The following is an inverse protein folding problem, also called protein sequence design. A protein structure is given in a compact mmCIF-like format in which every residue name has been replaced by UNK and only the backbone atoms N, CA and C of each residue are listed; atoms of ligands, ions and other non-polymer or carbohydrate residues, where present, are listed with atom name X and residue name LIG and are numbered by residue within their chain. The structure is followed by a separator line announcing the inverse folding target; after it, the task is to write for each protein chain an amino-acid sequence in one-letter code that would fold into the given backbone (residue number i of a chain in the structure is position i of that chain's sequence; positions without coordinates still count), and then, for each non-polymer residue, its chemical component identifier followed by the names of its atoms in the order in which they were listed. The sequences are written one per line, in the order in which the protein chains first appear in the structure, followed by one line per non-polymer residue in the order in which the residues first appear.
data_IF_031671034008
#
_entry.id   IF_031671034008
#
_cell.length_a   1.000
_cell.length_b   1.000
_cell.length_c   1.000
_cell.angle_alpha   90.00
_cell.angle_beta   90.00
_cell.angle_gamma   90.00
#
_symmetry.space_group_name_H-M   'P 1'
#
loop_
_entity.id
_entity.type
_entity.pdbx_description
1 polymer ?
#
# COMPACT_ATOMS: atom_id res chain seq x y z
N UNK A 1 -18.69 39.23 22.19
CA UNK A 1 -18.22 38.62 20.34
C UNK A 1 -17.19 37.65 21.35
N UNK A 2 -17.45 36.59 21.03
CA UNK A 2 -16.54 35.47 21.81
C UNK A 2 -15.72 34.29 20.25
N UNK A 3 -14.05 35.68 20.57
CA UNK A 3 -13.05 35.37 19.32
C UNK A 3 -12.66 33.91 19.75
N UNK A 4 -13.59 33.11 19.89
CA UNK A 4 -13.13 31.39 19.71
C UNK A 4 -12.90 30.46 18.31
N UNK A 5 -11.75 30.58 17.97
CA UNK A 5 -11.38 30.10 16.55
C UNK A 5 -12.28 29.46 15.60
N UNK A 6 -12.22 29.79 14.87
CA UNK A 6 -12.70 29.03 13.63
C UNK A 6 -11.62 27.92 13.57
N UNK A 7 -11.89 26.69 14.00
CA UNK A 7 -11.17 25.72 13.68
C UNK A 7 -11.02 25.40 12.46
N UNK A 8 -9.84 26.02 11.55
CA UNK A 8 -9.77 25.31 9.71
C UNK A 8 -10.23 24.07 9.91
N UNK A 9 -10.99 23.49 9.52
CA UNK A 9 -11.65 21.84 9.18
C UNK A 9 -10.16 21.73 7.98
N UNK A 10 -9.67 21.41 8.71
CA UNK A 10 -8.54 20.30 7.30
C UNK A 10 -9.55 20.03 6.32
N UNK A 11 -9.02 19.92 4.85
CA UNK A 11 -9.98 19.70 4.14
C UNK A 11 -10.05 17.71 4.11
N UNK A 12 -10.89 17.22 4.25
CA UNK A 12 -10.72 15.29 4.25
C UNK A 12 -10.37 14.86 2.89
N UNK A 13 -8.84 13.99 3.76
CA UNK A 13 -8.75 13.01 3.13
C UNK A 13 -9.22 12.70 1.67
N UNK A 14 -8.49 12.31 0.39
CA UNK A 14 -9.38 11.66 -0.58
C UNK A 14 -8.30 10.59 -1.31
N UNK A 15 -8.40 9.29 -0.59
CA UNK A 15 -7.33 8.14 -1.48
C UNK A 15 -7.44 8.24 -3.00
N UNK A 16 -8.32 8.24 -3.46
CA UNK A 16 -8.53 8.10 -4.94
C UNK A 16 -8.52 9.49 -5.78
N UNK A 17 -7.93 10.24 -4.88
CA UNK A 17 -7.62 11.52 -5.61
C UNK A 17 -5.71 11.66 -6.04
N UNK A 18 -5.38 12.15 -7.10
CA UNK A 18 -4.19 12.26 -6.87
C UNK A 18 -3.75 13.41 -5.70
N UNK A 19 -2.39 12.75 -5.02
CA UNK A 19 -1.99 13.64 -3.65
C UNK A 19 -1.28 15.14 -4.53
N UNK A 20 -1.87 16.12 -4.16
CA UNK A 20 -1.75 17.28 -4.55
C UNK A 20 0.18 17.38 -4.21
N UNK A 21 0.60 17.16 -5.71
CA UNK A 21 2.10 16.85 -5.43
C UNK A 21 2.70 18.10 -4.87
N UNK A 22 3.31 18.41 -4.07
CA UNK A 22 4.05 19.34 -3.58
C UNK A 22 4.21 20.23 -4.67
N UNK A 23 3.85 21.57 -4.75
CA UNK A 23 4.66 22.41 -5.77
C UNK A 23 6.02 22.73 -6.11
N UNK A 24 6.44 22.52 -4.69
CA UNK A 24 7.85 21.93 -4.94
C UNK A 24 8.63 21.09 -3.15
N UNK A 25 9.16 19.90 -3.53
CA UNK A 25 9.37 19.04 -2.67
C UNK A 25 10.64 19.70 -2.08
N UNK A 26 10.45 19.36 -0.54
CA UNK A 26 11.47 20.09 0.37
C UNK A 26 12.92 19.66 -0.03
N UNK A 27 13.17 18.38 -0.43
CA UNK A 27 14.18 18.17 -1.24
C UNK A 27 13.95 17.97 -2.43
N UNK A 28 14.72 18.73 -3.15
CA UNK A 28 14.86 18.30 -4.34
C UNK A 28 15.22 17.09 -5.11
N UNK A 29 14.85 16.17 -5.49
CA UNK A 29 14.85 15.05 -5.95
C UNK A 29 15.96 15.09 -6.96
N UNK A 30 16.70 14.86 -8.11
CA UNK A 30 17.37 14.63 -9.04
C UNK A 30 16.31 14.27 -9.66
N UNK A 31 16.11 14.81 -11.11
CA UNK A 31 15.47 14.96 -12.61
C UNK A 31 14.67 13.42 -12.22
N UNK A 32 13.50 13.35 -11.63
CA UNK A 32 12.28 12.40 -11.39
C UNK A 32 12.17 12.50 -12.85
N UNK A 33 13.12 11.15 -13.19
CA UNK A 33 11.96 10.43 -14.58
C UNK A 33 10.99 10.06 -14.62
N UNK A 34 9.81 10.63 -15.18
CA UNK A 34 8.52 10.62 -14.96
C UNK A 34 8.32 8.91 -16.07
N UNK A 35 8.60 7.58 -15.20
CA UNK A 35 7.82 6.44 -15.57
C UNK A 35 8.33 6.17 -17.27
N UNK A 36 8.81 5.23 -17.61
CA UNK A 36 9.15 4.98 -18.85
C UNK A 36 8.82 3.13 -18.46
N UNK A 37 8.06 3.00 -18.03
CA UNK A 37 7.41 1.22 -18.01
C UNK A 37 7.90 0.56 -19.26
N UNK A 38 7.49 1.15 -20.76
CA UNK A 38 8.04 0.68 -22.02
C UNK A 38 9.39 0.43 -22.60
N UNK A 39 9.94 1.31 -22.03
CA UNK A 39 11.37 1.05 -22.15
C UNK A 39 12.55 0.13 -21.62
N UNK A 40 11.99 -0.46 -20.21
CA UNK A 40 12.61 -1.15 -19.21
C UNK A 40 11.92 -2.87 -19.51
N UNK A 41 10.46 -2.85 -19.93
CA UNK A 41 9.43 -3.89 -20.05
C UNK A 41 8.30 -3.67 -21.18
N UNK A 42 7.98 -4.92 -22.20
CA UNK A 42 6.82 -4.68 -22.97
C UNK A 42 5.62 -4.20 -22.66
N UNK A 43 4.20 -3.94 -23.07
CA UNK A 43 3.35 -3.60 -22.33
C UNK A 43 2.37 -4.99 -22.16
N UNK A 44 3.37 -5.80 -23.48
CA UNK A 44 2.73 -7.02 -22.79
C UNK A 44 2.90 -8.42 -21.06
N UNK A 45 4.16 -7.82 -21.34
CA UNK A 45 5.01 -8.31 -19.92
C UNK A 45 4.51 -7.68 -18.50
N UNK A 46 4.16 -6.22 -18.52
CA UNK A 46 3.70 -5.70 -17.70
C UNK A 46 2.14 -5.84 -17.49
N UNK A 47 1.26 -6.38 -18.37
CA UNK A 47 0.10 -7.16 -18.21
C UNK A 47 -0.11 -8.57 -17.57
N UNK A 48 1.11 -9.16 -18.28
CA UNK A 48 1.05 -10.58 -17.15
C UNK A 48 1.57 -10.54 -16.30
N UNK A 49 2.30 -9.66 -15.82
CA UNK A 49 2.90 -8.98 -14.63
C UNK A 49 1.55 -8.91 -13.48
N UNK A 50 1.01 -7.98 -13.86
CA UNK A 50 -0.27 -8.19 -12.97
C UNK A 50 -1.19 -8.81 -13.56
N UNK A 51 -1.48 -10.02 -14.33
CA UNK A 51 -1.91 -11.07 -14.33
C UNK A 51 -1.83 -11.79 -13.36
N UNK A 52 -0.24 -11.93 -13.18
CA UNK A 52 0.41 -13.15 -12.12
C UNK A 52 0.10 -12.49 -10.83
N UNK A 53 0.18 -10.65 -10.50
CA UNK A 53 -0.70 -10.53 -8.98
C UNK A 53 -1.60 -10.55 -8.72
N UNK A 54 -2.43 -10.45 -9.50
CA UNK A 54 -4.26 -11.01 -9.45
C UNK A 54 -4.57 -12.27 -8.73
N UNK A 55 -3.60 -13.34 -10.14
CA UNK A 55 -3.44 -14.69 -9.53
C UNK A 55 -3.25 -15.36 -8.24
N UNK A 56 -2.01 -14.48 -8.02
CA UNK A 56 -0.98 -15.10 -6.63
C UNK A 56 -0.95 -14.14 -5.02
N UNK A 57 -1.23 -13.04 -5.65
CA UNK A 57 -0.67 -11.47 -4.69
C UNK A 57 -2.08 -11.26 -3.64
N UNK A 58 -3.08 -10.79 -4.91
CA UNK A 58 -4.46 -10.07 -4.78
C UNK A 58 -5.08 -11.20 -3.36
N UNK A 59 -4.80 -12.38 -3.71
CA UNK A 59 -6.20 -13.19 -2.60
C UNK A 59 -5.42 -12.84 -1.06
N UNK A 60 -4.68 -12.45 -0.89
CA UNK A 60 -3.66 -12.47 0.31
C UNK A 60 -3.52 -10.60 0.60
N UNK A 61 -3.91 -9.60 -0.36
CA UNK A 61 -3.94 -8.61 -0.22
C UNK A 61 -4.87 -7.52 -1.46
N UNK A 62 -6.29 -7.94 -1.00
CA UNK A 62 -6.80 -7.24 -1.94
C UNK A 62 -7.17 -5.48 -1.74
N UNK A 63 -6.34 -4.72 -2.34
CA UNK A 63 -5.90 -3.39 -2.78
C UNK A 63 -7.70 -3.07 -3.39
N UNK A 64 -7.33 -3.26 -4.69
CA UNK A 64 -7.88 -3.18 -5.72
C UNK A 64 -9.08 -4.00 -6.68
N UNK A 65 -9.61 -3.93 -7.28
CA UNK A 65 -10.43 -4.39 -7.97
C UNK A 65 -10.06 -4.53 -9.61
N UNK A 66 -9.87 -5.54 -10.23
CA UNK A 66 -9.22 -5.75 -11.70
C UNK A 66 -9.36 -4.70 -12.37
N UNK A 67 -10.62 -4.27 -12.59
CA UNK A 67 -10.92 -2.55 -13.86
C UNK A 67 -9.77 -1.48 -13.07
N UNK A 68 -10.20 -1.25 -11.85
CA UNK A 68 -9.70 -0.06 -11.52
C UNK A 68 -8.06 -0.17 -11.11
N UNK A 69 -7.81 -1.02 -11.03
CA UNK A 69 -6.09 -1.14 -11.40
C UNK A 69 -5.94 -1.78 -12.28
N UNK A 70 -6.64 -1.94 -13.77
CA UNK A 70 -6.06 -1.94 -14.98
C UNK A 70 -6.25 -0.15 -15.49
N UNK A 71 -7.34 0.59 -15.23
CA UNK A 71 -7.52 1.84 -15.65
C UNK A 71 -6.20 2.62 -15.09
N UNK A 72 -5.87 2.54 -14.01
CA UNK A 72 -4.90 3.43 -13.09
C UNK A 72 -3.26 3.20 -13.74
N UNK A 73 -3.19 1.66 -14.25
CA UNK A 73 -1.84 1.53 -14.93
C UNK A 73 -2.05 1.71 -16.64
N UNK A 74 -3.04 2.15 -16.72
CA UNK A 74 -3.30 2.94 -18.77
C UNK A 74 -2.93 4.38 -18.39
N UNK A 75 -3.65 4.65 -16.85
CA UNK A 75 -3.96 6.04 -16.79
C UNK A 75 -1.84 6.96 -16.27
N UNK A 76 -0.94 6.14 -15.73
CA UNK A 76 0.14 6.00 -15.30
C UNK A 76 1.04 5.89 -16.93
N UNK A 77 0.78 4.81 -17.50
CA UNK A 77 0.85 4.66 -18.79
C UNK A 77 1.06 5.97 -19.72
N UNK A 78 0.22 6.47 -19.61
CA UNK A 78 -0.25 7.77 -20.36
C UNK A 78 0.35 8.86 -20.07
N UNK A 79 1.21 8.81 -18.72
CA UNK A 79 1.17 10.36 -17.82
C UNK A 79 0.12 10.86 -17.49
N UNK A 80 -0.57 10.21 -17.37
CA UNK A 80 -1.89 11.08 -17.15
C UNK A 80 -2.02 10.89 -15.35
N UNK A 81 -2.98 11.83 -14.53
CA UNK A 81 -3.28 11.83 -13.37
C UNK A 81 -3.81 10.42 -12.73
N UNK A 82 -3.06 9.66 -11.98
CA UNK A 82 -2.75 8.33 -11.44
C UNK A 82 -3.01 8.31 -9.86
N UNK A 83 -3.63 8.24 -9.53
CA UNK A 83 -3.68 7.99 -8.01
C UNK A 83 -3.01 7.04 -7.10
N UNK A 84 -2.58 5.88 -8.38
CA UNK A 84 -1.94 5.28 -7.90
C UNK A 84 0.01 5.42 -8.64
N UNK A 85 1.11 5.20 -7.98
CA UNK A 85 2.00 6.04 -8.33
C UNK A 85 3.04 5.15 -8.56
N UNK A 86 4.05 5.78 -9.38
CA UNK A 86 5.10 4.89 -10.21
C UNK A 86 5.92 3.97 -9.24
N UNK A 87 5.89 4.39 -8.05
CA UNK A 87 6.64 3.28 -6.82
C UNK A 87 5.50 1.89 -6.75
N UNK A 88 4.36 2.08 -6.39
CA UNK A 88 3.20 1.32 -6.58
C UNK A 88 3.44 0.19 -7.41
N UNK A 89 3.39 0.35 -8.76
CA UNK A 89 3.57 -0.55 -9.91
C UNK A 89 4.74 -1.20 -10.32
N UNK A 90 6.02 -0.77 -9.93
CA UNK A 90 7.14 -1.29 -9.89
C UNK A 90 7.45 -1.93 -8.74
N UNK A 91 6.93 -1.72 -7.78
CA UNK A 91 6.65 -2.73 -6.06
C UNK A 91 5.63 -3.64 -6.40
N UNK A 92 4.73 -3.65 -7.68
CA UNK A 92 4.11 -4.89 -8.04
C UNK A 92 4.65 -5.43 -8.85
N UNK A 93 5.09 -4.95 -9.86
CA UNK A 93 5.88 -5.61 -11.02
C UNK A 93 6.91 -6.67 -10.19
N UNK A 94 7.99 -5.96 -9.26
CA UNK A 94 9.17 -6.83 -8.65
C UNK A 94 8.14 -7.93 -7.87
N UNK A 95 7.09 -7.70 -6.89
CA UNK A 95 6.27 -9.01 -6.12
C UNK A 95 5.82 -9.70 -7.22
N UNK A 96 5.37 -9.75 -8.14
CA UNK A 96 4.79 -10.52 -9.21
C UNK A 96 5.49 -11.21 -10.13
N UNK A 97 6.69 -10.93 -10.25
CA UNK A 97 7.88 -11.56 -10.79
C UNK A 97 8.85 -12.77 -10.36
N UNK A 98 8.79 -12.97 -9.18
CA UNK A 98 8.33 -13.52 -7.99
C UNK A 98 7.61 -15.08 -8.64
N UNK A 99 5.93 -15.01 -8.75
CA UNK A 99 5.48 -15.67 -9.49
C UNK A 99 5.65 -16.46 -10.78
N UNK A 100 6.68 -15.74 -11.52
CA UNK A 100 6.54 -15.93 -12.53
C UNK A 100 7.98 -17.18 -12.78
N UNK A 101 7.88 -18.41 -14.15
CA UNK A 101 8.50 -19.28 -14.33
C UNK A 101 10.07 -18.65 -13.92
N UNK A 102 10.76 -19.52 -13.35
CA UNK A 102 12.03 -19.55 -13.26
C UNK A 102 13.12 -19.48 -14.63
N UNK A 103 12.88 -19.93 -15.81
CA UNK A 103 13.19 -19.77 -16.84
C UNK A 103 12.80 -19.07 -17.81
N UNK A 104 11.60 -18.40 -17.40
CA UNK A 104 10.99 -16.70 -17.77
C UNK A 104 12.10 -15.50 -17.69
N UNK A 105 12.32 -14.89 -18.54
CA UNK A 105 13.10 -13.71 -18.55
C UNK A 105 12.61 -12.89 -17.33
N UNK A 106 11.30 -12.62 -16.84
CA UNK A 106 10.50 -11.43 -16.16
C UNK A 106 10.53 -11.55 -14.93
N UNK A 107 11.51 -13.12 -14.07
CA UNK A 107 11.66 -13.59 -13.18
C UNK A 107 12.89 -12.98 -12.36
N UNK A 108 13.81 -12.83 -13.24
CA UNK A 108 15.49 -12.43 -13.32
C UNK A 108 15.22 -10.55 -13.19
N UNK A 109 13.67 -9.84 -13.77
CA UNK A 109 13.77 -8.63 -13.80
C UNK A 109 13.35 -8.38 -12.25
N UNK A 110 13.00 -8.89 -11.80
CA UNK A 110 12.66 -8.75 -9.91
C UNK A 110 13.22 -7.53 -9.15
N UNK A 111 14.42 -7.91 -9.25
CA UNK A 111 15.51 -6.75 -8.56
C UNK A 111 15.62 -5.43 -9.37
N UNK A 112 15.08 -5.56 -10.60
CA UNK A 112 15.44 -4.26 -11.03
C UNK A 112 14.12 -3.57 -10.63
N UNK A 113 13.20 -4.01 -10.96
CA UNK A 113 12.05 -3.23 -10.78
C UNK A 113 11.98 -3.15 -9.25
N UNK A 114 12.23 -3.49 -8.23
CA UNK A 114 12.91 -3.59 -6.99
C UNK A 114 13.88 -1.84 -6.88
N UNK A 115 14.65 -1.77 -7.63
CA UNK A 115 15.43 -0.80 -8.03
C UNK A 115 14.72 0.59 -8.23
N UNK A 116 14.02 0.33 -9.17
CA UNK A 116 13.24 1.48 -9.69
C UNK A 116 12.47 1.90 -8.29
N UNK A 117 11.82 0.90 -7.62
CA UNK A 117 10.56 1.07 -6.65
C UNK A 117 11.36 1.88 -5.91
N UNK A 118 12.69 1.69 -5.34
CA UNK A 118 13.42 2.19 -4.51
C UNK A 118 13.70 3.76 -4.80
N UNK A 119 14.30 4.04 -6.20
CA UNK A 119 14.17 5.10 -6.86
C UNK A 119 13.02 6.41 -6.69
N UNK A 120 11.83 5.71 -7.30
CA UNK A 120 10.47 6.44 -6.98
C UNK A 120 10.21 6.66 -5.36
N UNK A 121 10.52 5.75 -4.23
CA UNK A 121 10.24 6.18 -2.88
C UNK A 121 11.29 7.02 -2.28
N UNK A 122 12.44 7.26 -2.90
CA UNK A 122 13.74 8.44 -2.04
C UNK A 122 12.97 9.61 -2.84
N UNK A 123 12.59 9.54 -4.56
CA UNK A 123 12.10 10.64 -4.63
C UNK A 123 10.93 11.15 -4.11
N UNK A 124 9.75 10.43 -3.24
CA UNK A 124 8.56 10.62 -2.84
C UNK A 124 8.79 10.84 -1.18
N UNK A 125 10.19 10.72 -0.42
CA UNK A 125 10.68 10.19 0.55
C UNK A 125 9.56 11.59 1.77
N UNK A 126 9.13 11.59 2.82
CA UNK A 126 8.85 12.42 3.49
C UNK A 126 7.19 13.02 3.12
N UNK A 127 6.75 12.40 2.29
CA UNK A 127 5.30 12.68 1.16
C UNK A 127 4.57 11.57 1.76
N UNK A 128 3.93 11.66 2.56
CA UNK A 128 2.51 10.01 3.04
C UNK A 128 1.52 10.69 2.10
N UNK A 129 0.88 9.81 1.11
CA UNK A 129 -0.33 9.23 0.47
C UNK A 129 -0.08 7.59 0.22
N UNK A 130 -1.39 7.40 -0.01
CA UNK A 130 -2.08 5.83 -0.08
C UNK A 130 -1.04 5.22 -1.14
N UNK A 131 -0.55 5.92 -2.11
CA UNK A 131 -0.02 4.88 -3.33
C UNK A 131 1.35 4.66 -2.64
N UNK A 132 2.14 5.55 -1.43
CA UNK A 132 3.58 4.90 -1.28
C UNK A 132 3.31 4.25 -0.01
N UNK A 133 2.40 4.49 0.74
CA UNK A 133 1.90 3.46 1.83
C UNK A 133 2.08 1.54 0.97
N UNK A 134 0.98 1.84 0.14
CA UNK A 134 0.90 0.51 -0.86
C UNK A 134 1.91 -0.15 -1.32
N UNK A 135 2.77 0.90 -2.25
CA UNK A 135 3.80 0.20 -2.82
C UNK A 135 4.50 0.08 -1.66
N UNK A 136 5.13 0.70 -0.38
CA UNK A 136 6.05 0.26 0.29
C UNK A 136 5.65 -1.19 0.78
N UNK A 137 4.59 -1.46 1.26
CA UNK A 137 3.68 -2.59 1.55
C UNK A 137 4.06 -4.12 0.42
N UNK A 138 3.87 -3.25 -0.39
CA UNK A 138 4.50 -4.31 -1.63
C UNK A 138 5.84 -4.73 -1.60
N UNK A 139 6.71 -3.76 -1.56
CA UNK A 139 8.25 -3.77 -1.53
C UNK A 139 8.13 -4.81 -0.48
N UNK A 140 7.50 -4.70 0.97
CA UNK A 140 8.11 -5.34 1.93
C UNK A 140 7.48 -7.02 1.89
N UNK A 141 6.21 -7.23 1.16
CA UNK A 141 5.78 -8.29 0.41
C UNK A 141 7.37 -9.13 0.28
N UNK A 142 7.39 -8.64 -1.47
CA UNK A 142 8.87 -8.92 -2.29
C UNK A 142 10.30 -9.06 -1.08
N UNK A 143 10.83 -8.59 0.01
CA UNK A 143 11.92 -8.87 0.61
C UNK A 143 11.28 -10.20 1.56
N UNK A 144 10.37 -10.00 1.88
CA UNK A 144 10.13 -11.15 2.85
C UNK A 144 10.44 -12.66 2.05
N UNK A 145 10.19 -13.11 0.56
CA UNK A 145 10.17 -13.68 0.19
C UNK A 145 11.73 -14.12 -0.27
N UNK A 146 12.48 -13.50 0.04
CA UNK A 146 14.11 -13.23 0.41
C UNK A 146 14.55 -14.34 1.20
N UNK A 147 13.98 -14.17 2.91
CA UNK A 147 13.76 -15.04 3.72
C UNK A 147 15.25 -15.03 4.51
N UNK A 148 16.21 -13.64 4.22
CA UNK A 148 17.66 -13.74 4.74
C UNK A 148 17.29 -12.66 5.77
N UNK A 149 18.65 -12.11 6.47
CA UNK A 149 18.19 -11.55 8.32
C UNK A 149 18.44 -9.86 7.11
N UNK A 150 19.65 -9.48 6.24
CA UNK A 150 19.58 -7.94 5.95
C UNK A 150 18.46 -7.68 5.13
N UNK A 151 17.79 -8.11 4.63
CA UNK A 151 16.23 -8.50 3.25
C UNK A 151 14.80 -8.13 4.90
N UNK A 152 15.34 -8.89 5.77
CA UNK A 152 14.06 -8.46 7.01
C UNK A 152 14.30 -7.35 7.72
N UNK A 153 15.62 -6.75 7.93
CA UNK A 153 15.57 -5.64 8.64
C UNK A 153 15.17 -4.52 7.65
N UNK A 154 15.90 -4.71 6.43
CA UNK A 154 15.05 -3.90 5.37
C UNK A 154 13.79 -3.24 5.17
N UNK A 155 12.79 -5.04 4.94
CA UNK A 155 11.09 -4.74 5.11
C UNK A 155 11.28 -4.34 6.45
N UNK A 156 12.05 -4.35 7.45
CA UNK A 156 10.59 -3.84 8.53
C UNK A 156 11.07 -2.20 8.74
N UNK A 157 12.01 -1.92 8.39
CA UNK A 157 11.94 -0.35 8.13
C UNK A 157 11.33 0.44 7.32
N UNK A 158 10.88 -0.59 5.96
CA UNK A 158 10.05 -0.09 5.08
C UNK A 158 8.44 -0.01 5.69
N UNK A 159 8.00 -1.00 6.33
CA UNK A 159 6.94 -1.47 7.17
C UNK A 159 6.41 -0.39 7.86
N UNK A 160 7.83 0.57 8.98
CA UNK A 160 7.68 1.23 9.79
C UNK A 160 7.38 2.81 9.01
N UNK A 161 7.92 2.64 7.62
CA UNK A 161 7.75 3.78 7.34
C UNK A 161 6.65 4.54 6.54
N UNK A 162 5.80 3.09 6.08
CA UNK A 162 4.23 2.97 5.93
C UNK A 162 3.31 2.99 6.85
N UNK A 163 3.91 2.62 8.01
CA UNK A 163 2.77 2.79 9.44
C UNK A 163 2.67 4.08 9.81
N UNK A 164 4.06 5.09 9.47
CA UNK A 164 4.05 6.46 9.88
C UNK A 164 2.94 7.05 8.99
N UNK A 165 3.33 6.63 7.55
CA UNK A 165 2.63 7.55 6.88
C UNK A 165 0.82 7.48 6.96
N UNK A 166 0.31 6.44 7.09
CA UNK A 166 -0.63 5.69 7.64
C UNK A 166 -1.33 6.88 8.90
N UNK A 167 -0.46 6.46 9.65
CA UNK A 167 -1.21 7.31 10.91
C UNK A 167 -1.00 9.04 10.52
N UNK A 168 0.12 9.39 9.59
CA UNK A 168 -0.07 10.61 9.49
C UNK A 168 -1.09 11.07 8.69
N UNK A 169 -1.21 10.11 7.51
CA UNK A 169 -2.57 10.84 6.86
C UNK A 169 -3.85 10.71 7.24
N UNK A 170 -4.06 10.22 8.74
CA UNK A 170 -4.93 9.64 9.60
C UNK A 170 -6.06 8.75 8.78
N UNK A 171 -6.11 7.61 8.08
CA UNK A 171 -7.01 6.98 7.51
C UNK A 171 -7.40 6.50 8.33
N UNK A 172 -7.12 5.93 10.06
CA UNK A 172 -7.44 4.75 11.04
C UNK A 172 -8.61 5.65 11.62
N UNK A 173 -9.11 6.82 10.84
CA UNK A 173 -10.13 7.39 11.86
C UNK A 173 -11.20 7.44 9.95
N UNK A 174 -11.81 6.78 9.75
CA UNK A 174 -13.30 6.91 8.77
C UNK A 174 -13.75 8.63 8.54
N UNK A 175 -14.16 9.60 9.72
CA UNK A 175 -14.07 11.11 9.95
C UNK A 175 -12.72 11.83 9.19
N UNK A 176 -11.73 11.23 9.21
CA UNK A 176 -10.68 11.86 8.22
C UNK A 176 -10.62 11.67 6.57
N UNK A 177 -11.55 10.83 6.48
CA UNK A 177 -11.60 10.18 5.03
C UNK A 177 -12.71 11.00 4.44
N UNK A 178 -12.93 11.14 3.03
CA UNK A 178 -14.16 11.39 2.00
C UNK A 178 -14.81 11.05 2.20
N UNK A 179 -16.73 10.90 2.92
CA UNK A 179 -17.34 10.47 2.39
C UNK A 179 -18.00 9.31 1.25
N UNK A 180 -17.32 9.87 0.32
CA UNK A 180 -17.32 9.10 -1.26
C UNK A 180 -16.81 7.60 -0.34
N UNK A 181 -17.57 6.71 -1.01
CA UNK A 181 -17.52 5.16 -0.67
C UNK A 181 -16.19 4.76 -1.05
N UNK A 182 -15.68 4.98 -2.43
CA UNK A 182 -14.53 4.05 -2.89
C UNK A 182 -13.39 5.12 -1.95
N UNK A 183 -12.95 5.76 -1.75
CA UNK A 183 -12.29 6.36 -0.83
C UNK A 183 -12.40 6.02 0.38
N UNK A 184 -13.34 5.66 0.95
CA UNK A 184 -13.69 4.48 2.71
C UNK A 184 -13.46 3.55 2.09
N UNK A 185 -13.65 2.95 1.37
CA UNK A 185 -12.69 1.52 1.18
C UNK A 185 -11.02 1.40 0.74
N UNK A 186 -10.91 2.16 0.33
CA UNK A 186 -9.58 2.39 -0.49
C UNK A 186 -8.66 2.02 1.27
N UNK A 187 -8.93 3.21 1.85
CA UNK A 187 -8.73 3.63 3.21
C UNK A 187 -8.61 2.55 4.11
N UNK A 188 -9.50 2.16 4.07
CA UNK A 188 -9.87 0.72 4.82
C UNK A 188 -9.10 -0.34 4.42
N UNK A 189 -8.84 -0.72 3.06
CA UNK A 189 -8.01 -1.80 2.38
C UNK A 189 -6.52 -1.51 3.29
N UNK A 190 -5.79 -0.05 2.75
CA UNK A 190 -4.66 0.06 2.73
C UNK A 190 -4.36 0.07 4.42
N UNK A 191 -5.25 0.33 5.24
CA UNK A 191 -5.18 0.30 6.53
C UNK A 191 -4.81 -1.08 7.07
N UNK A 192 -5.70 -2.01 6.80
CA UNK A 192 -5.68 -3.52 7.01
C UNK A 192 -4.64 -4.46 6.44
N UNK A 193 -3.80 -3.88 5.18
CA UNK A 193 -2.47 -4.39 4.48
C UNK A 193 -1.49 -3.64 5.82
N UNK A 194 -1.25 -2.65 6.02
CA UNK A 194 -0.17 -2.20 6.64
C UNK A 194 -0.31 -2.78 8.32
N UNK A 195 -1.73 -2.85 8.79
CA UNK A 195 -1.60 -3.65 10.00
C UNK A 195 -1.29 -5.23 10.12
N UNK A 196 -1.72 -5.69 9.14
CA UNK A 196 -1.50 -7.07 9.06
C UNK A 196 0.19 -7.51 8.65
N UNK A 197 0.75 -6.76 7.85
CA UNK A 197 1.88 -6.75 7.59
C UNK A 197 2.60 -6.45 8.94
N UNK A 198 2.13 -5.33 9.71
CA UNK A 198 3.07 -4.94 11.04
C UNK A 198 2.81 -6.32 11.81
N UNK A 199 1.37 -7.07 12.02
CA UNK A 199 1.26 -7.95 12.69
C UNK A 199 2.23 -9.20 12.08
N UNK A 200 2.34 -9.71 10.91
CA UNK A 200 2.97 -10.66 10.32
C UNK A 200 5.01 -10.79 10.48
N UNK A 201 5.00 -9.64 10.62
CA UNK A 201 6.52 -9.01 10.73
C UNK A 201 6.64 -9.69 12.22
N UNK A 202 6.17 -8.57 13.28
CA UNK A 202 6.35 -9.08 14.46
C UNK A 202 6.59 -10.05 15.21
N UNK A 203 5.64 -11.16 14.51
CA UNK A 203 5.17 -12.62 14.43
C UNK A 203 6.17 -13.09 14.16
N UNK A 204 7.01 -13.15 12.97
CA UNK A 204 7.85 -13.85 12.48
C UNK A 204 8.89 -13.41 12.79
N UNK A 205 9.33 -12.43 12.99
CA UNK A 205 11.08 -11.97 13.17
C UNK A 205 11.15 -11.42 15.34
N UNK A 206 10.02 -11.33 15.88
CA UNK A 206 10.35 -11.04 17.45
C UNK A 206 10.45 -9.69 17.38
N UNK A 207 9.77 -8.74 16.27
CA UNK A 207 9.94 -7.15 16.64
C UNK A 207 8.59 -6.94 16.75
N UNK A 208 8.94 -6.12 18.07
CA UNK A 208 7.58 -5.37 18.42
C UNK A 208 6.55 -4.67 17.59
N UNK A 209 5.57 -4.66 18.31
CA UNK A 209 4.31 -3.95 17.38
C UNK A 209 4.59 -2.36 17.05
N UNK A 210 4.35 -1.91 15.59
CA UNK A 210 4.30 -0.12 15.62
C UNK A 210 2.90 0.17 15.60
N UNK A 211 1.76 -0.34 15.82
CA UNK A 211 0.47 0.08 15.93
C UNK A 211 0.30 -0.39 17.53
N UNK A 212 -0.01 0.70 18.17
CA UNK A 212 -0.87 0.65 19.53
C UNK A 212 -2.51 -0.08 19.56
N UNK A 213 -2.47 -0.50 20.61
CA UNK A 213 -3.97 -1.37 20.51
C UNK A 213 -4.85 -0.23 20.64
N UNK A 214 -5.21 0.74 20.60
CA UNK A 214 -5.94 2.16 20.88
C UNK A 214 -6.38 2.18 20.19
N UNK A 215 -5.64 2.39 18.54
CA UNK A 215 -5.48 2.51 17.26
C UNK A 215 -6.43 1.43 16.92
N UNK A 216 -6.62 0.44 17.43
CA UNK A 216 -7.54 -0.84 16.73
C UNK A 216 -8.94 -0.79 16.80
N UNK A 217 -9.45 -0.49 18.46
CA UNK A 217 -10.19 -0.43 18.77
C UNK A 217 -11.68 0.33 18.21
N UNK A 218 -11.20 1.84 18.00
CA UNK A 218 -11.78 2.70 17.13
C UNK A 218 -12.23 1.76 16.07
N UNK A 219 -11.35 1.26 15.08
CA UNK A 219 -11.66 0.84 13.63
C UNK A 219 -12.40 -0.74 14.03
N UNK A 220 -11.95 -1.21 14.77
CA UNK A 220 -13.16 -2.68 14.60
C UNK A 220 -14.37 -2.32 15.04
N UNK A 221 -14.41 -1.38 15.78
CA UNK A 221 -15.77 -1.05 16.11
C UNK A 221 -17.04 -0.48 14.97
N UNK A 222 -16.02 -0.13 13.83
CA UNK A 222 -16.51 0.60 12.89
C UNK A 222 -16.67 -0.30 11.90
N UNK A 223 -15.68 -1.19 11.71
CA UNK A 223 -16.03 -2.49 10.95
C UNK A 223 -17.31 -3.18 11.63
N UNK A 224 -17.84 -3.50 12.75
CA UNK A 224 -18.61 -4.01 13.63
C UNK A 224 -20.22 -3.29 13.20
N UNK A 225 -20.07 -2.16 12.71
CA UNK A 225 -21.09 -1.03 12.39
C UNK A 225 -21.67 -0.92 11.30
N UNK A 226 -20.15 -1.28 10.18
CA UNK A 226 -20.39 -0.95 8.20
C UNK A 226 -20.78 -2.18 7.77
N UNK A 227 -20.54 -3.70 8.26
CA UNK A 227 -20.15 -4.29 7.41
C UNK A 227 -21.58 -5.56 7.90
N UNK A 228 -22.13 -5.78 6.78
CA UNK A 228 -23.20 -7.66 6.87
C UNK A 228 -22.66 -8.39 6.93
N UNK A 229 -22.78 -9.47 7.86
CA UNK A 229 -22.13 -10.36 8.12
C UNK A 229 -22.14 -11.39 7.18
N UNK A 230 -21.35 -10.98 5.88
CA UNK A 230 -21.33 -11.82 5.01
C UNK A 230 -19.62 -11.71 4.36
N UNK A 231 -19.29 -10.42 4.70
CA UNK A 231 -17.75 -10.56 4.46
C UNK A 231 -16.92 -10.79 5.70
N UNK A 232 -17.47 -11.17 6.99
CA UNK A 232 -17.19 -11.48 7.85
C UNK A 232 -16.17 -13.32 8.18
N UNK A 233 -17.53 -13.66 7.61
CA UNK A 233 -16.64 -15.30 7.12
C UNK A 233 -15.96 -15.49 6.28
N UNK A 234 -15.49 -14.65 5.22
CA UNK A 234 -14.89 -14.89 3.82
C UNK A 234 -13.67 -14.55 3.38
N UNK A 235 -13.14 -13.26 4.99
CA UNK A 235 -11.77 -12.61 4.80
C UNK A 235 -10.98 -13.23 5.56
N UNK A 236 -9.77 -12.64 5.52
CA UNK A 236 -8.58 -13.18 6.37
C UNK A 236 -8.60 -12.65 8.06
N UNK A 237 -9.57 -11.28 8.17
CA UNK A 237 -9.85 -10.99 9.21
C UNK A 237 -10.52 -11.45 9.84
N UNK A 238 -11.94 -12.40 9.43
CA UNK A 238 -12.37 -13.09 10.11
C UNK A 238 -11.84 -14.23 11.15
N UNK A 239 -10.82 -14.97 10.44
CA UNK A 239 -9.99 -15.85 10.76
C UNK A 239 -8.95 -15.57 11.64
N UNK A 240 -8.25 -14.22 11.72
CA UNK A 240 -7.39 -13.90 13.04
C UNK A 240 -8.17 -13.55 13.92
N UNK A 241 -9.40 -13.26 13.81
CA UNK A 241 -10.01 -12.49 14.84
C UNK A 241 -10.57 -13.99 15.87
N UNK A 242 -11.33 -15.01 15.13
CA UNK A 242 -11.24 -16.04 15.78
C UNK A 242 -10.35 -16.83 16.33
N UNK A 243 -9.21 -16.44 15.94
CA UNK A 243 -7.97 -16.86 16.72
C UNK A 243 -7.31 -16.48 17.90
N UNK A 244 -7.60 -14.94 17.74
CA UNK A 244 -7.46 -14.22 18.87
C UNK A 244 -8.58 -14.34 19.80
N UNK A 245 -9.74 -14.63 19.59
CA UNK A 245 -10.79 -15.04 20.65
C UNK A 245 -10.08 -16.32 21.33
N UNK A 246 -9.67 -16.76 20.64
CA UNK A 246 -9.38 -18.34 21.29
C UNK A 246 -7.92 -18.22 22.92
N UNK A 247 -7.56 -17.38 22.74
CA UNK A 247 -6.13 -16.76 23.31
C UNK A 247 -6.64 -16.66 25.10
N UNK A 248 -7.76 -16.26 25.09
CA UNK A 248 -8.01 -15.89 26.52
C UNK A 248 -8.80 -17.11 27.63
#
# INVERSE_FOLDING_TARGET
MSAYGQYIQEPLYRPTKVPGRPQQPLFQPGTIQIWPPTELISLTDQDKLLELYFEHVHTSMPILDVITMNQELAKCRANNDCFLSPLFFYALFALASRHARQDNPLYAMGDTFMQQAVAHRDGNFGYPCIASVLGLLLMVEYLQQMRDRPHASYAWMLAREAIGMVTDLGIYKPCNVSPDPDDQELAVRTFWAAFTTDRLMSLTYGRPFVFEEKDMYAFIFFIYMSMTEHLINHTIIGRIYLKLQVVH
#
